data_IF_822813313601
#
_entry.id   IF_822813313601
#
_cell.length_a   1.000
_cell.length_b   1.000
_cell.length_c   1.000
_cell.angle_alpha   90.00
_cell.angle_beta   90.00
_cell.angle_gamma   90.00
#
_symmetry.space_group_name_H-M   'P 1'
#
loop_
_entity.id
_entity.type
_entity.pdbx_description
1 polymer ?
#
# COMPACT_ATOMS: atom_id res chain seq x y z
N UNK A 1 24.51 -6.53 -28.00
CA UNK A 1 24.75 -7.87 -26.44
C UNK A 1 23.50 -6.87 -25.70
N UNK A 2 22.49 -7.29 -25.49
CA UNK A 2 21.44 -6.52 -25.25
C UNK A 2 21.49 -6.80 -23.52
N UNK A 3 20.36 -5.70 -23.07
CA UNK A 3 19.99 -6.36 -21.37
C UNK A 3 20.23 -5.36 -20.30
N UNK A 4 20.19 -4.20 -19.98
CA UNK A 4 20.17 -3.48 -19.09
C UNK A 4 19.63 -2.26 -18.22
N UNK A 5 18.08 -2.23 -19.46
CA UNK A 5 17.38 -1.60 -19.04
C UNK A 5 15.99 -1.67 -18.44
N UNK A 6 15.89 -2.94 -17.75
CA UNK A 6 14.82 -3.40 -17.47
C UNK A 6 14.66 -2.56 -15.69
N UNK A 7 15.83 -2.90 -15.23
CA UNK A 7 16.16 -2.63 -13.81
C UNK A 7 15.26 -0.84 -12.98
N UNK A 8 15.80 -0.18 -13.58
CA UNK A 8 15.14 1.05 -13.70
C UNK A 8 13.96 2.03 -13.27
N UNK A 9 13.25 0.88 -15.12
CA UNK A 9 12.04 1.65 -14.82
C UNK A 9 10.96 0.59 -13.92
N UNK A 10 11.13 -0.43 -13.50
CA UNK A 10 10.30 -1.35 -12.78
C UNK A 10 10.68 -0.63 -11.24
N UNK A 11 11.62 -0.12 -11.16
CA UNK A 11 12.09 0.32 -9.40
C UNK A 11 11.35 1.65 -9.74
N UNK A 12 11.27 2.20 -10.85
CA UNK A 12 10.26 3.93 -10.69
C UNK A 12 8.94 3.57 -10.42
N UNK A 13 8.09 2.47 -11.47
CA UNK A 13 6.68 1.94 -11.46
C UNK A 13 6.54 1.01 -10.63
N UNK A 14 7.39 0.80 -9.18
CA UNK A 14 6.79 0.49 -7.91
C UNK A 14 6.56 1.39 -6.89
N UNK A 15 7.38 2.52 -7.28
CA UNK A 15 8.01 3.63 -6.14
C UNK A 15 6.40 4.33 -6.55
N UNK A 16 5.95 4.72 -7.80
CA UNK A 16 4.83 5.17 -8.18
C UNK A 16 3.28 4.44 -7.57
N UNK A 17 3.69 2.81 -7.54
CA UNK A 17 2.02 2.15 -7.73
C UNK A 17 2.12 2.06 -5.98
N UNK A 18 3.21 2.53 -4.91
CA UNK A 18 3.26 2.39 -3.58
C UNK A 18 2.61 3.59 -2.85
N UNK A 19 3.63 4.97 -3.60
CA UNK A 19 3.03 6.48 -3.71
C UNK A 19 1.04 6.29 -3.84
N UNK A 20 0.77 5.97 -4.79
CA UNK A 20 -0.48 5.42 -4.92
C UNK A 20 -1.29 4.84 -4.12
N UNK A 21 -0.97 4.27 -3.96
CA UNK A 21 -1.85 3.31 -2.23
C UNK A 21 -1.90 3.81 -1.06
N UNK A 22 -0.63 4.90 -0.91
CA UNK A 22 -0.68 5.54 0.42
C UNK A 22 -1.58 6.81 0.13
N UNK A 23 -1.44 7.47 -1.38
CA UNK A 23 -2.51 8.59 -1.43
C UNK A 23 -4.02 7.92 -1.10
N UNK A 24 -4.27 6.57 -1.62
CA UNK A 24 -5.54 6.28 -1.47
C UNK A 24 -6.31 5.81 -0.17
N UNK A 25 -5.30 5.67 0.74
CA UNK A 25 -5.17 5.14 2.25
C UNK A 25 -5.42 6.60 2.81
N UNK A 26 -4.82 7.53 2.56
CA UNK A 26 -5.17 8.69 3.13
C UNK A 26 -6.32 8.72 2.25
N UNK A 27 -6.69 9.68 1.93
CA UNK A 27 -7.81 9.47 0.80
C UNK A 27 -9.42 9.18 1.80
N UNK A 28 -9.03 7.44 2.34
CA UNK A 28 -10.05 6.78 2.52
C UNK A 28 -9.95 7.35 4.01
N UNK A 29 -9.14 7.73 4.89
CA UNK A 29 -9.08 8.15 6.05
C UNK A 29 -9.50 9.19 6.38
N UNK A 30 -9.45 10.28 5.28
CA UNK A 30 -10.08 11.79 5.47
C UNK A 30 -11.22 11.46 5.34
N UNK A 31 -12.46 10.16 4.31
CA UNK A 31 -13.70 9.88 4.26
C UNK A 31 -14.11 9.37 5.63
N UNK A 32 -13.33 8.42 6.08
CA UNK A 32 -14.31 7.85 6.96
C UNK A 32 -14.06 8.91 8.13
N UNK A 33 -13.51 9.44 8.62
CA UNK A 33 -13.47 10.40 9.64
C UNK A 33 -14.36 11.33 9.27
N UNK A 34 -14.70 12.02 8.27
CA UNK A 34 -15.90 12.93 8.02
C UNK A 34 -17.05 12.16 8.07
N UNK A 35 -17.22 10.97 7.85
CA UNK A 35 -18.34 10.45 7.76
C UNK A 35 -18.52 10.01 9.12
N UNK A 36 -17.56 9.33 9.87
CA UNK A 36 -17.94 9.38 11.34
C UNK A 36 -18.08 10.48 12.01
N UNK A 37 -17.88 12.01 11.92
CA UNK A 37 -18.20 12.81 12.39
C UNK A 37 -19.52 13.19 12.67
N UNK A 38 -20.15 12.63 11.30
CA UNK A 38 -21.29 13.36 10.85
C UNK A 38 -22.79 12.07 11.43
N UNK A 39 -21.77 11.15 11.28
CA UNK A 39 -22.60 9.99 11.87
C UNK A 39 -22.33 8.87 12.92
N UNK A 40 -23.47 8.12 13.30
CA UNK A 40 -22.58 6.88 14.45
C UNK A 40 -21.98 6.20 13.85
N UNK A 41 -20.35 5.61 14.63
CA UNK A 41 -19.66 4.39 14.40
C UNK A 41 -19.89 2.94 14.23
N UNK A 42 -21.64 2.79 14.69
CA UNK A 42 -22.20 1.72 14.47
C UNK A 42 -23.05 1.76 12.95
N UNK A 43 -22.98 3.47 12.50
CA UNK A 43 -23.74 3.37 10.69
C UNK A 43 -22.96 2.78 10.06
N UNK A 44 -23.62 1.73 8.98
CA UNK A 44 -22.81 0.97 8.28
C UNK A 44 -22.52 1.24 7.04
N UNK A 45 -22.15 2.88 6.58
CA UNK A 45 -21.43 3.42 5.54
C UNK A 45 -20.10 3.56 6.86
N UNK A 46 -20.00 4.02 7.57
CA UNK A 46 -19.23 4.35 8.89
C UNK A 46 -18.28 3.08 8.51
N UNK A 47 -18.79 1.86 8.60
CA UNK A 47 -18.11 0.16 8.84
C UNK A 47 -17.89 -0.34 7.21
N UNK A 48 -18.68 -0.03 6.75
CA UNK A 48 -18.04 -0.06 5.27
C UNK A 48 -17.01 0.53 4.72
N UNK A 49 -16.38 1.58 5.09
CA UNK A 49 -15.27 2.70 4.83
C UNK A 49 -14.35 2.04 5.75
N UNK A 50 -14.35 1.44 7.09
CA UNK A 50 -13.64 1.56 7.51
C UNK A 50 -12.68 -0.34 7.00
N UNK A 51 -13.98 -1.13 7.05
CA UNK A 51 -13.17 -2.19 6.46
C UNK A 51 -12.74 -2.18 5.25
N UNK A 52 -13.09 -1.38 4.35
CA UNK A 52 -12.33 -1.00 3.00
C UNK A 52 -10.70 -0.42 3.42
N UNK A 53 -11.09 0.58 4.11
CA UNK A 53 -9.37 1.17 4.69
C UNK A 53 -8.89 0.28 5.55
N UNK A 54 -8.88 -0.71 5.85
CA UNK A 54 -8.07 -1.95 6.59
C UNK A 54 -7.68 -3.21 5.83
N UNK A 55 -8.55 -2.89 4.65
CA UNK A 55 -7.96 -3.96 3.46
C UNK A 55 -6.80 -3.45 2.90
N UNK A 56 -6.95 -2.16 2.42
CA UNK A 56 -5.80 -1.23 2.48
C UNK A 56 -4.44 -1.57 2.64
N UNK A 57 -4.43 -0.85 4.03
CA UNK A 57 -3.73 -0.92 5.23
C UNK A 57 -2.74 -2.22 5.32
N UNK A 58 -3.61 -3.65 5.58
CA UNK A 58 -3.19 -4.99 5.26
C UNK A 58 -2.18 -4.97 4.03
N UNK A 59 -2.77 -4.42 2.76
CA UNK A 59 -2.15 -4.76 1.40
C UNK A 59 -0.64 -3.92 1.39
N UNK A 60 -0.55 -2.62 2.33
CA UNK A 60 0.53 -1.95 2.37
C UNK A 60 1.08 -2.24 3.09
N UNK A 61 0.85 -3.23 4.24
CA UNK A 61 1.62 -4.15 4.73
C UNK A 61 2.72 -5.18 3.78
N UNK A 62 1.74 -5.75 3.68
CA UNK A 62 2.17 -7.02 2.98
C UNK A 62 3.10 -6.58 2.21
N UNK A 63 2.77 -5.67 1.35
CA UNK A 63 4.13 -4.83 0.43
C UNK A 63 5.58 -4.48 0.87
N UNK A 64 5.30 -4.02 1.99
CA UNK A 64 6.53 -3.69 2.96
C UNK A 64 7.40 -5.37 3.60
N UNK A 65 6.45 -5.89 3.88
CA UNK A 65 6.66 -7.47 4.26
C UNK A 65 7.31 -8.22 2.87
N UNK A 66 6.95 -7.84 1.73
CA UNK A 66 7.65 -8.34 0.32
C UNK A 66 8.97 -7.86 0.61
N UNK A 67 8.96 -6.42 0.37
CA UNK A 67 10.37 -5.44 -0.22
C UNK A 67 11.29 -6.12 0.91
N UNK A 68 10.85 -6.41 2.54
CA UNK A 68 12.15 -6.95 3.23
C UNK A 68 12.44 -8.42 2.95
N UNK A 69 11.69 -9.26 2.59
CA UNK A 69 11.95 -10.58 2.21
C UNK A 69 13.03 -10.21 1.02
N UNK A 70 12.65 -9.63 -0.09
CA UNK A 70 13.27 -9.25 -1.07
C UNK A 70 14.64 -9.46 -0.72
N UNK A 71 15.21 -8.40 -0.01
CA UNK A 71 16.24 -7.60 0.20
C UNK A 71 17.49 -8.88 1.02
N UNK A 72 16.27 -9.95 1.70
CA UNK A 72 17.21 -10.58 2.28
C UNK A 72 17.55 -11.39 1.56
N UNK A 73 16.67 -12.19 0.42
CA UNK A 73 16.96 -13.02 -0.65
C UNK A 73 18.30 -12.45 -1.42
N UNK A 74 18.27 -10.95 -2.15
CA UNK A 74 19.59 -10.79 -2.54
C UNK A 74 20.81 -11.11 -1.57
N UNK A 75 21.11 -10.62 -0.85
CA UNK A 75 22.31 -11.18 0.65
C UNK A 75 22.43 -11.88 0.42
N UNK A 76 21.44 -12.98 0.26
CA UNK A 76 22.24 -14.44 0.76
C UNK A 76 22.39 -14.76 -1.24
N UNK A 77 22.52 -14.74 -1.96
CA UNK A 77 22.80 -15.05 -3.02
C UNK A 77 24.60 -14.45 -3.68
N UNK A 78 25.43 -14.06 -2.62
CA UNK A 78 26.50 -13.32 -2.86
C UNK A 78 27.38 -14.09 -1.78
N UNK A 79 26.72 -14.92 -0.52
CA UNK A 79 27.56 -15.54 0.56
C UNK A 79 28.43 -17.06 0.02
#
# INVERSE_FOLDING_TARGET
MTLYQGSSENVYRRDYREDELFVTIESLRCELLEVAEQRSLSDRTVLELSERLDSYILLAQHKMMENLRSRKSGAAAYG
#
